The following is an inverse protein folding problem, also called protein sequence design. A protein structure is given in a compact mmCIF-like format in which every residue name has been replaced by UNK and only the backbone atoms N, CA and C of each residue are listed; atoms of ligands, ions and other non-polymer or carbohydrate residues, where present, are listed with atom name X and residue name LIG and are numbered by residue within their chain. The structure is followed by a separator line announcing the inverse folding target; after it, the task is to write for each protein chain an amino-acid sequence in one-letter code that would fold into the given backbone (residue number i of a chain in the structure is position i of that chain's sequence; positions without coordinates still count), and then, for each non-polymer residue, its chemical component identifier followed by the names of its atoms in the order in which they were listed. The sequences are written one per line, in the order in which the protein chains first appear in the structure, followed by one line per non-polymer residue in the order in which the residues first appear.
data_IF_614374910109
#
_entry.id   IF_614374910109
#
_cell.length_a   1.000
_cell.length_b   1.000
_cell.length_c   1.000
_cell.angle_alpha   90.00
_cell.angle_beta   90.00
_cell.angle_gamma   90.00
#
_symmetry.space_group_name_H-M   'P 1'
#
loop_
_entity.id
_entity.type
_entity.pdbx_description
1 polymer ?
#
# COMPACT_ATOMS: atom_id res chain seq x y z
N UNK A 1 3.29 24.66 32.16
CA UNK A 1 2.23 24.04 32.90
C UNK A 1 1.65 22.82 31.69
N UNK A 2 2.28 21.45 32.07
CA UNK A 2 1.92 20.70 30.57
C UNK A 2 0.36 20.35 31.30
N UNK A 3 -0.51 20.22 30.71
CA UNK A 3 -1.99 19.78 30.59
C UNK A 3 -1.35 17.89 30.83
N UNK A 4 -1.55 18.18 32.08
CA UNK A 4 -2.57 16.72 32.58
C UNK A 4 -3.71 15.70 31.86
N UNK A 5 -3.08 15.25 30.46
CA UNK A 5 -4.34 14.66 30.08
C UNK A 5 -4.50 13.44 30.77
N UNK A 6 -5.55 13.43 31.06
CA UNK A 6 -5.67 12.40 31.97
C UNK A 6 -6.92 11.52 30.89
N UNK A 7 -6.05 10.41 30.17
CA UNK A 7 -6.41 9.46 29.11
C UNK A 7 -7.46 8.80 29.96
N UNK A 8 -8.94 9.10 29.82
CA UNK A 8 -9.88 8.43 29.95
C UNK A 8 -9.59 7.11 28.92
N UNK A 9 -9.81 5.89 29.51
CA UNK A 9 -9.86 4.58 28.76
C UNK A 9 -11.31 4.44 27.52
N UNK A 10 -10.93 4.01 26.18
CA UNK A 10 -12.42 4.43 25.65
C UNK A 10 -13.80 3.19 26.41
N UNK A 11 -14.44 3.94 25.91
CA UNK A 11 -15.96 3.44 26.49
C UNK A 11 -16.09 2.16 25.76
N UNK A 12 -17.19 1.26 26.05
CA UNK A 12 -17.55 0.35 25.38
C UNK A 12 -18.11 0.72 24.15
N UNK A 13 -19.18 1.56 24.04
CA UNK A 13 -19.63 2.08 22.34
C UNK A 13 -18.14 2.73 21.65
N UNK A 14 -16.75 2.80 21.63
CA UNK A 14 -15.86 2.32 21.10
C UNK A 14 -15.61 1.26 20.33
N UNK A 15 -15.83 -0.19 21.16
CA UNK A 15 -14.77 -1.17 21.06
C UNK A 15 -16.35 -1.56 20.44
N UNK A 16 -17.81 -1.89 20.25
CA UNK A 16 -18.55 -1.71 19.75
C UNK A 16 -18.42 -1.20 17.80
N UNK A 17 -17.95 -0.52 18.48
CA UNK A 17 -17.93 0.55 16.51
C UNK A 17 -16.52 -0.04 15.94
N UNK A 18 -15.35 -0.13 16.39
CA UNK A 18 -13.90 -1.21 16.10
C UNK A 18 -14.50 -2.45 15.81
N UNK A 19 -15.46 -3.33 16.54
CA UNK A 19 -15.61 -4.69 16.25
C UNK A 19 -16.84 -4.87 15.43
N UNK A 20 -17.46 -3.75 14.30
CA UNK A 20 -18.17 -3.51 13.87
C UNK A 20 -16.91 -4.45 12.36
N UNK A 21 -17.86 -5.11 11.55
CA UNK A 21 -17.55 -5.76 10.13
C UNK A 21 -17.55 -4.71 9.07
N UNK A 22 -17.05 -3.94 8.80
CA UNK A 22 -17.38 -3.09 7.40
C UNK A 22 -16.77 -4.05 5.97
N UNK A 23 -17.67 -3.96 5.49
CA UNK A 23 -16.89 -5.35 4.37
C UNK A 23 -17.36 -4.35 3.03
N UNK A 24 -16.97 -4.73 1.95
CA UNK A 24 -17.11 -4.85 0.60
C UNK A 24 -17.56 -3.32 0.09
N UNK A 25 -16.52 -2.48 0.82
CA UNK A 25 -16.66 -1.01 0.54
C UNK A 25 -15.89 -0.31 -0.97
N UNK A 26 -16.71 0.06 -1.74
CA UNK A 26 -15.55 0.87 -2.56
C UNK A 26 -14.70 1.49 -2.34
N UNK A 27 -13.66 1.65 -2.66
CA UNK A 27 -12.50 2.03 -2.56
C UNK A 27 -12.19 3.98 -2.71
N UNK A 28 -12.91 3.80 -3.76
CA UNK A 28 -12.99 5.26 -4.24
C UNK A 28 -13.65 5.96 -3.48
N UNK A 29 -15.03 5.42 -2.71
CA UNK A 29 -15.55 6.15 -1.33
C UNK A 29 -14.75 6.18 0.26
N UNK A 30 -13.97 5.31 -0.08
CA UNK A 30 -13.34 5.43 1.25
C UNK A 30 -12.33 6.59 1.14
N UNK A 31 -11.24 6.69 -0.03
CA UNK A 31 -10.56 7.77 -0.40
C UNK A 31 -11.46 9.15 -0.43
N UNK A 32 -12.56 9.28 -0.71
CA UNK A 32 -13.12 11.11 -0.58
C UNK A 32 -13.59 10.85 0.91
N UNK A 33 -14.14 9.74 1.55
CA UNK A 33 -13.97 10.57 2.72
C UNK A 33 -13.08 10.33 4.10
N UNK A 34 -11.64 9.97 3.70
CA UNK A 34 -10.50 9.82 4.65
C UNK A 34 -9.58 11.53 3.93
N UNK A 35 -9.99 11.61 2.83
CA UNK A 35 -8.77 12.87 1.70
C UNK A 35 -10.11 13.87 1.29
N UNK A 36 -10.83 13.64 0.80
CA UNK A 36 -11.60 15.26 0.36
C UNK A 36 -12.07 14.96 -0.78
N UNK A 37 -10.56 14.00 -1.63
CA UNK A 37 -10.36 14.05 -3.32
C UNK A 37 -11.16 12.84 -3.51
N UNK A 38 -11.70 13.08 -5.07
CA UNK A 38 -12.47 12.23 -6.03
C UNK A 38 -10.99 10.60 -6.47
N UNK A 39 -12.24 9.39 -6.75
CA UNK A 39 -10.96 8.75 -7.37
C UNK A 39 -11.74 8.54 -8.33
N UNK A 40 -11.40 8.80 -10.22
CA UNK A 40 -11.93 9.61 -11.17
C UNK A 40 -11.67 8.07 -11.60
N UNK A 41 -13.14 7.19 -12.00
CA UNK A 41 -12.45 5.82 -13.10
C UNK A 41 -11.87 5.69 -14.23
N UNK A 42 -11.23 5.04 -14.73
CA UNK A 42 -10.23 5.16 -16.02
C UNK A 42 -11.44 5.13 -17.44
N UNK A 43 -10.61 6.16 -18.28
CA UNK A 43 -11.89 6.37 -19.42
C UNK A 43 -10.82 5.87 -20.58
N UNK A 44 -11.79 6.27 -21.60
CA UNK A 44 -10.87 5.89 -23.21
C UNK A 44 -10.52 6.86 -23.07
N UNK A 45 -10.38 8.36 -22.80
CA UNK A 45 -9.60 9.07 -22.89
C UNK A 45 -7.66 9.40 -22.34
N UNK A 46 -8.19 7.97 -21.26
CA UNK A 46 -6.69 7.26 -20.53
C UNK A 46 -5.84 6.69 -21.15
N UNK A 47 -6.48 6.51 -22.63
CA UNK A 47 -5.28 4.68 -22.97
C UNK A 47 -4.42 5.15 -23.02
N UNK A 48 -4.23 6.30 -23.68
CA UNK A 48 -2.70 6.97 -23.92
C UNK A 48 -1.68 6.97 -22.87
N UNK A 49 -2.32 6.78 -21.26
CA UNK A 49 -1.57 7.22 -20.10
C UNK A 49 -1.33 5.65 -19.53
N UNK A 50 -2.42 5.12 -19.95
CA UNK A 50 -2.69 3.42 -19.59
C UNK A 50 -1.29 2.79 -20.62
N UNK A 51 -1.46 3.21 -21.48
CA UNK A 51 -0.52 2.71 -22.16
C UNK A 51 0.87 2.70 -22.45
N UNK A 52 1.28 3.80 -22.16
CA UNK A 52 2.94 4.65 -21.23
C UNK A 52 3.23 3.61 -20.26
N UNK A 53 2.16 3.64 -19.06
CA UNK A 53 2.11 2.66 -18.22
C UNK A 53 2.68 1.63 -18.44
N UNK A 54 1.59 0.79 -19.25
CA UNK A 54 2.36 -0.15 -19.48
C UNK A 54 3.46 -0.78 -20.11
N UNK A 55 3.98 0.32 -21.07
CA UNK A 55 5.23 -0.02 -21.97
C UNK A 55 6.14 0.18 -20.81
N UNK A 56 5.96 1.03 -19.68
CA UNK A 56 7.73 1.09 -18.04
C UNK A 56 6.90 0.30 -17.86
N UNK A 57 5.93 -0.47 -17.29
CA UNK A 57 6.18 -1.45 -16.35
C UNK A 57 6.48 -2.77 -17.46
N UNK A 58 6.75 -2.76 -18.56
CA UNK A 58 6.84 -4.01 -19.07
C UNK A 58 8.80 -3.54 -19.27
N UNK A 59 9.38 -2.66 -19.59
CA UNK A 59 10.77 -2.05 -19.35
C UNK A 59 11.33 -2.25 -17.99
N UNK A 60 10.66 -2.24 -16.73
CA UNK A 60 11.00 -2.43 -15.48
C UNK A 60 10.41 -3.72 -15.57
N UNK A 61 9.67 -5.05 -16.02
CA UNK A 61 9.92 -6.71 -15.87
C UNK A 61 10.95 -6.99 -16.46
N UNK A 62 11.40 -6.37 -17.77
CA UNK A 62 12.76 -6.81 -18.59
C UNK A 62 14.24 -6.16 -17.81
N UNK A 63 14.24 -5.49 -17.16
CA UNK A 63 15.15 -4.83 -15.97
C UNK A 63 15.69 -5.78 -15.10
N UNK A 64 13.90 -6.04 -14.62
CA UNK A 64 14.39 -7.11 -12.83
C UNK A 64 14.70 -8.05 -13.78
N UNK A 65 14.56 -8.67 -14.59
CA UNK A 65 15.51 -10.20 -15.07
C UNK A 65 16.88 -10.16 -14.75
N UNK A 66 17.72 -8.87 -14.67
CA UNK A 66 19.18 -9.11 -15.06
C UNK A 66 19.39 -8.45 -12.98
N UNK A 67 18.39 -8.52 -12.27
CA UNK A 67 18.80 -8.52 -10.81
C UNK A 67 18.70 -9.57 -10.04
N UNK A 68 19.58 -9.68 -9.26
CA UNK A 68 19.49 -11.00 -8.45
C UNK A 68 18.79 -10.43 -7.13
N UNK A 69 17.23 -11.09 -6.64
CA UNK A 69 16.40 -10.98 -5.66
C UNK A 69 16.47 -11.68 -4.70
N UNK A 70 17.28 -12.76 -4.75
CA UNK A 70 17.58 -14.20 -4.06
C UNK A 70 17.59 -14.08 -2.84
N UNK A 71 18.07 -12.81 -1.94
CA UNK A 71 18.79 -12.29 -0.87
C UNK A 71 17.22 -11.39 -0.41
N UNK A 72 16.64 -10.61 -1.03
CA UNK A 72 15.54 -9.78 -0.64
C UNK A 72 14.55 -10.17 -0.10
N UNK A 73 13.85 -9.86 0.83
CA UNK A 73 12.52 -10.33 1.00
C UNK A 73 11.57 -9.27 0.15
N UNK A 74 10.25 -9.78 0.08
CA UNK A 74 8.92 -9.47 -0.86
C UNK A 74 9.02 -7.76 -0.62
N UNK A 75 8.57 -7.27 0.38
CA UNK A 75 8.65 -5.78 0.33
C UNK A 75 9.63 -5.27 0.22
N UNK A 76 11.06 -5.70 0.59
CA UNK A 76 12.16 -4.79 -0.57
C UNK A 76 12.15 -4.98 -2.18
N UNK A 77 11.90 -6.21 -2.53
CA UNK A 77 11.96 -6.57 -4.21
C UNK A 77 10.49 -5.65 -4.40
N UNK A 78 9.38 -4.90 -3.97
CA UNK A 78 8.26 -4.01 -3.98
C UNK A 78 9.38 -2.65 -4.26
N UNK A 79 9.91 -2.48 -3.01
CA UNK A 79 10.29 -1.07 -2.81
C UNK A 79 10.96 -0.53 -4.19
N UNK A 80 12.26 -1.76 -4.80
CA UNK A 80 12.99 -2.06 -6.23
C UNK A 80 12.20 -1.46 -6.96
N UNK A 81 11.05 -2.25 -7.02
CA UNK A 81 10.20 -1.99 -8.10
C UNK A 81 9.03 -1.07 -8.77
N UNK A 82 9.02 -0.15 -7.06
CA UNK A 82 8.57 0.97 -7.14
C UNK A 82 9.64 2.22 -7.44
N UNK A 83 10.79 2.08 -7.16
CA UNK A 83 11.43 2.99 -7.71
C UNK A 83 12.23 2.99 -9.17
N UNK A 84 12.47 1.76 -9.97
CA UNK A 84 12.22 1.60 -11.09
C UNK A 84 11.22 2.37 -11.77
N UNK A 85 9.81 1.75 -11.34
CA UNK A 85 8.77 2.04 -12.37
C UNK A 85 8.78 3.75 -12.28
N UNK A 86 8.91 4.31 -11.40
CA UNK A 86 8.65 5.49 -11.04
C UNK A 86 9.60 6.64 -11.87
N UNK A 87 11.00 5.28 -11.62
CA UNK A 87 12.33 6.54 -12.84
C UNK A 87 11.71 6.68 -14.07
N UNK A 88 11.30 5.29 -14.40
CA UNK A 88 10.78 4.96 -15.99
C UNK A 88 9.30 6.27 -16.33
N UNK A 89 8.81 6.16 -15.39
CA UNK A 89 7.22 7.32 -15.89
C UNK A 89 7.69 8.51 -15.12
N UNK A 90 8.93 8.91 -15.02
CA UNK A 90 9.49 10.32 -14.33
C UNK A 90 8.31 11.25 -13.19
N UNK A 91 8.33 10.06 -12.91
CA UNK A 91 7.45 10.44 -11.65
C UNK A 91 7.50 10.88 -10.19
N UNK A 92 6.83 11.46 -9.53
CA UNK A 92 7.48 11.80 -8.22
C UNK A 92 6.43 11.03 -7.32
N UNK A 93 7.30 10.83 -6.16
CA UNK A 93 6.40 10.63 -4.30
C UNK A 93 6.06 11.65 -4.11
N UNK A 94 4.46 11.12 -3.82
CA UNK A 94 3.60 12.13 -3.04
C UNK A 94 3.89 12.90 -2.21
N UNK A 95 3.36 13.98 -1.97
CA UNK A 95 3.73 14.93 -0.57
C UNK A 95 4.97 14.52 0.15
N UNK A 96 6.38 13.94 -1.10
CA UNK A 96 7.50 13.56 -0.33
C UNK A 96 7.72 12.55 0.69
N UNK A 97 6.69 11.92 0.53
CA UNK A 97 6.72 10.77 1.96
C UNK A 97 6.63 9.50 1.33
N UNK A 98 7.78 8.77 1.50
CA UNK A 98 7.83 7.58 1.26
C UNK A 98 6.88 6.52 1.50
N UNK A 99 6.38 6.67 3.15
CA UNK A 99 5.69 5.72 3.38
C UNK A 99 4.08 5.83 3.43
N UNK A 100 3.06 5.34 3.09
CA UNK A 100 2.09 5.44 3.03
C UNK A 100 1.40 5.12 1.24
N UNK A 101 -0.01 5.01 0.79
CA UNK A 101 -0.39 5.00 -0.33
C UNK A 101 -0.65 6.76 -0.59
N UNK A 102 -0.73 7.20 -2.02
CA UNK A 102 -0.03 6.05 -3.02
C UNK A 102 1.78 6.06 -3.50
N UNK A 103 2.39 5.23 -4.31
CA UNK A 103 3.37 5.47 -4.67
C UNK A 103 4.00 6.22 -4.83
N UNK A 104 3.50 6.45 -6.51
CA UNK A 104 4.24 7.38 -7.64
C UNK A 104 2.74 8.79 -7.42
N UNK A 105 3.24 9.76 -8.30
CA UNK A 105 2.41 10.96 -8.68
C UNK A 105 3.06 11.17 -9.98
N UNK A 106 2.16 11.13 -11.03
CA UNK A 106 2.44 11.73 -12.65
C UNK A 106 1.06 12.50 -12.79
N UNK A 107 1.74 13.16 -13.55
CA UNK A 107 0.75 15.08 -14.39
C UNK A 107 0.93 14.15 -16.03
N UNK A 108 -0.36 14.41 -16.30
CA UNK A 108 -0.21 13.86 -18.26
C UNK A 108 -1.68 14.71 -18.87
N UNK A 109 -1.32 15.53 -19.52
CA UNK A 109 -1.85 16.75 -20.13
C UNK A 109 -3.44 17.14 -19.13
N UNK A 110 -2.45 17.45 -18.11
CA UNK A 110 -3.34 18.56 -16.84
C UNK A 110 -4.13 17.65 -16.62
N UNK A 111 -3.80 16.01 -16.42
CA UNK A 111 -4.79 14.54 -15.62
C UNK A 111 -3.46 14.45 -14.65
N UNK A 112 -4.62 14.29 -13.12
CA UNK A 112 -3.32 13.68 -12.24
C UNK A 112 -3.68 12.14 -12.03
N UNK A 113 -2.59 11.35 -12.25
CA UNK A 113 -2.44 9.98 -12.04
C UNK A 113 -1.54 9.39 -10.96
N UNK A 114 -2.83 8.98 -9.41
CA UNK A 114 -1.41 7.94 -8.48
C UNK A 114 -1.51 6.89 -8.96
N UNK A 115 0.00 6.07 -8.69
CA UNK A 115 -0.09 4.86 -9.09
C UNK A 115 0.70 4.23 -7.67
N UNK A 116 -0.11 3.15 -7.49
CA UNK A 116 0.19 2.19 -6.59
C UNK A 116 0.98 0.91 -7.33
N UNK A 117 2.16 0.62 -6.49
CA UNK A 117 3.24 -0.61 -6.71
C UNK A 117 2.58 -2.24 -6.00
N UNK A 118 2.21 -3.12 -6.47
CA UNK A 118 2.23 -4.40 -5.32
C UNK A 118 3.29 -5.16 -6.27
N UNK A 119 3.49 -6.11 -5.39
CA UNK A 119 4.05 -7.32 -5.80
C UNK A 119 3.34 -8.78 -5.46
N UNK A 120 2.92 -9.53 -5.69
CA UNK A 120 2.39 -10.95 -5.74
C UNK A 120 2.88 -12.08 -6.27
N UNK A 121 2.38 -13.59 -5.48
CA UNK A 121 3.39 -13.93 -6.16
C UNK A 121 2.12 -14.83 -7.09
N UNK A 122 2.59 -15.60 -8.25
CA UNK A 122 2.01 -16.29 -9.31
C UNK A 122 0.80 -17.36 -8.66
N UNK A 123 1.28 -17.85 -7.69
CA UNK A 123 0.58 -18.77 -6.72
C UNK A 123 -1.04 -17.96 -5.84
N UNK A 124 -0.72 -16.80 -6.02
CA UNK A 124 -1.25 -16.22 -4.78
C UNK A 124 -2.45 -15.25 -5.83
N UNK A 125 -2.48 -15.22 -6.78
CA UNK A 125 -3.31 -14.67 -7.69
C UNK A 125 -4.79 -14.61 -7.46
N UNK A 126 -5.12 -15.52 -6.96
CA UNK A 126 -6.97 -16.14 -6.55
C UNK A 126 -6.37 -16.39 -4.83
N UNK A 127 -5.85 -15.62 -4.29
CA UNK A 127 -5.98 -16.28 -2.62
C UNK A 127 -6.74 -15.23 -2.20
N UNK A 128 -7.53 -15.42 -1.02
CA UNK A 128 -8.25 -14.49 -0.27
C UNK A 128 -7.40 -13.61 0.80
N UNK A 129 -5.72 -13.95 1.02
CA UNK A 129 -5.29 -13.10 1.56
C UNK A 129 -5.31 -11.26 1.33
N UNK A 130 -4.78 -10.49 1.94
CA UNK A 130 -4.79 -9.05 1.82
C UNK A 130 -3.41 -8.95 1.04
N UNK A 131 -3.82 -8.35 -0.21
CA UNK A 131 -2.67 -7.87 -1.23
C UNK A 131 -2.36 -6.56 -1.05
N UNK A 132 -3.97 -5.35 -0.57
CA UNK A 132 -3.55 -4.08 -0.74
C UNK A 132 -4.30 -3.88 0.33
N UNK A 133 -3.66 -2.87 0.60
CA UNK A 133 -3.68 -1.95 2.33
C UNK A 133 -3.71 -0.20 2.22
N UNK A 134 -4.72 0.30 2.59
CA UNK A 134 -4.92 1.36 2.99
C UNK A 134 -5.08 1.88 4.08
N UNK A 135 -4.17 3.15 4.81
CA UNK A 135 -4.29 3.24 6.25
C UNK A 135 -4.50 4.29 6.07
N UNK A 136 -6.12 5.03 6.57
CA UNK A 136 -6.01 6.62 6.57
C UNK A 136 -5.48 7.19 7.83
N UNK A 137 -4.58 8.08 7.03
CA UNK A 137 -3.61 9.06 7.75
C UNK A 137 -4.13 10.23 8.02
N UNK A 138 -3.86 11.24 8.90
CA UNK A 138 -4.26 12.73 9.13
C UNK A 138 -3.41 13.27 7.93
N UNK A 139 -2.37 13.25 7.97
CA UNK A 139 -1.38 13.91 6.64
C UNK A 139 -1.67 12.69 5.60
N UNK A 140 -2.35 12.69 4.74
CA UNK A 140 -2.38 11.62 3.49
C UNK A 140 -1.94 12.09 2.45
N UNK A 141 -1.20 11.17 1.28
CA UNK A 141 -0.38 11.71 0.28
C UNK A 141 -1.31 11.68 -0.82
N UNK A 142 -2.64 12.03 -0.98
CA UNK A 142 -3.27 12.00 -2.21
C UNK A 142 -4.15 13.62 -1.69
N UNK A 143 -3.84 14.38 -2.64
CA UNK A 143 -3.77 16.00 -2.42
C UNK A 143 -4.46 16.04 -3.56
N UNK A 144 -5.46 15.60 -4.70
CA UNK A 144 -5.77 15.91 -5.97
C UNK A 144 -6.63 15.03 -6.21
N UNK A 145 -7.92 15.05 -7.17
CA UNK A 145 -8.74 14.64 -7.99
C UNK A 145 -8.34 14.24 -8.97
N UNK A 146 -8.14 12.80 -9.07
CA UNK A 146 -6.69 11.51 -9.76
C UNK A 146 -7.85 10.15 -10.03
N UNK A 147 -6.92 10.13 -11.09
CA UNK A 147 -7.08 8.19 -11.36
C UNK A 147 -5.95 7.72 -10.73
N UNK A 148 -6.35 6.54 -9.94
CA UNK A 148 -5.29 5.88 -9.46
C UNK A 148 -5.56 4.45 -9.76
N UNK A 149 -4.33 4.11 -10.15
CA UNK A 149 -3.53 3.12 -10.60
C UNK A 149 -3.28 1.98 -9.69
N UNK A 150 -3.31 0.93 -10.00
CA UNK A 150 -2.27 -0.04 -9.49
C UNK A 150 -1.51 -1.09 -10.36
N UNK A 151 -0.15 -0.69 -10.65
CA UNK A 151 0.65 -2.18 -11.24
C UNK A 151 1.24 -2.93 -10.40
N UNK A 152 0.34 -4.27 -9.88
CA UNK A 152 0.79 -5.45 -9.15
C UNK A 152 1.32 -6.44 -10.48
N UNK A 153 2.94 -6.02 -9.91
CA UNK A 153 4.12 -7.18 -10.81
C UNK A 153 4.03 -8.49 -9.97
N UNK A 154 3.95 -9.56 -10.70
CA UNK A 154 3.89 -10.84 -10.37
C UNK A 154 5.22 -11.36 -10.56
N UNK A 155 5.51 -12.18 -9.77
CA UNK A 155 7.02 -13.21 -9.21
C UNK A 155 6.34 -15.13 -9.41
N UNK A 156 7.72 -15.65 -9.94
CA UNK A 156 7.63 -16.89 -9.23
C UNK A 156 8.95 -17.02 -8.56
N UNK A 157 8.89 -17.78 -7.86
CA UNK A 157 10.27 -17.59 -6.50
C UNK A 157 11.22 -16.88 -7.02
N UNK A 158 10.58 -15.14 -6.77
CA UNK A 158 11.32 -13.93 -6.67
C UNK A 158 11.60 -13.27 -8.15
N UNK A 159 11.86 -13.78 -9.21
CA UNK A 159 11.49 -13.66 -10.40
C UNK A 159 10.84 -12.91 -10.51
N UNK A 160 10.87 -11.95 -11.37
CA UNK A 160 9.67 -10.96 -11.61
C UNK A 160 9.28 -11.47 -13.23
N UNK A 161 7.78 -12.12 -13.13
CA UNK A 161 7.36 -12.45 -14.48
C UNK A 161 6.10 -11.83 -15.93
N UNK A 162 5.83 -10.96 -15.29
CA UNK A 162 4.68 -9.82 -15.66
C UNK A 162 4.43 -8.66 -14.60
N UNK A 163 3.47 -8.63 -14.93
CA UNK A 163 2.31 -7.34 -14.26
C UNK A 163 0.72 -7.23 -14.94
N UNK A 164 -0.05 -6.64 -13.69
CA UNK A 164 -1.13 -6.42 -14.42
C UNK A 164 -1.59 -4.98 -14.27
N UNK A 165 -2.31 -4.01 -14.54
CA UNK A 165 -2.59 -2.61 -14.47
C UNK A 165 -3.79 -3.20 -14.10
N UNK A 166 -4.10 -2.03 -12.80
CA UNK A 166 -5.56 -2.46 -12.38
C UNK A 166 -6.31 -0.71 -11.94
N UNK A 167 -7.35 -0.80 -12.34
CA UNK A 167 -8.21 0.25 -11.93
C UNK A 167 -8.77 0.75 -10.83
N UNK A 168 -8.03 1.28 -9.68
CA UNK A 168 -8.19 1.26 -8.20
C UNK A 168 -10.17 1.92 -8.04
N UNK A 169 -10.23 2.40 -9.05
CA UNK A 169 -12.01 3.26 -8.91
C UNK A 169 -12.96 1.66 -8.86
N UNK A 170 -12.37 1.00 -9.06
CA UNK A 170 -13.11 -0.86 -9.59
C UNK A 170 -13.14 -1.80 -8.12
N UNK A 171 -12.41 -1.68 -7.33
CA UNK A 171 -12.02 -1.98 -6.68
C UNK A 171 -12.92 -2.01 -5.33
N UNK A 172 -12.98 -2.92 -4.66
CA UNK A 172 -13.59 -2.92 -2.95
C UNK A 172 -13.00 -3.19 -2.07
N UNK A 173 -13.09 -3.06 -0.80
CA UNK A 173 -12.19 -3.23 0.40
C UNK A 173 -12.96 -3.34 1.87
N UNK A 174 -12.40 -4.01 2.63
CA UNK A 174 -12.57 -4.36 3.94
C UNK A 174 -11.92 -3.76 4.92
N UNK A 175 -13.01 -3.14 6.02
CA UNK A 175 -12.24 -2.77 7.23
C UNK A 175 -11.60 -3.71 8.14
N UNK A 176 -10.34 -4.12 8.51
CA UNK A 176 -10.01 -4.72 9.72
C UNK A 176 -9.44 -3.82 10.66
N UNK A 177 -10.14 -3.55 12.03
CA UNK A 177 -9.64 -2.97 13.02
C UNK A 177 -8.48 -4.24 13.77
N UNK A 178 -7.57 -3.75 14.41
CA UNK A 178 -6.29 -4.48 15.07
C UNK A 178 -5.61 -3.60 15.91
N UNK A 179 -5.59 -4.56 17.66
CA UNK A 179 -4.83 -4.10 18.24
C UNK A 179 -3.62 -4.62 18.13
N UNK A 180 -2.63 -3.49 18.32
CA UNK A 180 -1.34 -3.81 18.12
C UNK A 180 -0.18 -3.32 19.35
N UNK A 181 0.97 -4.42 19.53
CA UNK A 181 1.97 -3.54 20.22
C UNK A 181 3.25 -4.20 19.78
N UNK A 182 4.61 -3.14 20.35
CA UNK A 182 6.03 -3.69 20.06
C UNK A 182 6.58 -4.38 21.10
N UNK A 183 7.71 -4.84 20.61
CA UNK A 183 8.77 -5.82 21.23
C UNK A 183 8.73 -4.90 22.70
N UNK A 184 9.39 -3.71 23.02
CA UNK A 184 9.80 -3.07 23.86
C UNK A 184 8.73 -2.70 24.92
N UNK A 185 8.04 -2.70 24.59
CA UNK A 185 5.92 -3.19 25.52
C UNK A 185 6.14 -4.41 25.96
N UNK A 186 6.21 -5.71 25.08
CA UNK A 186 5.75 -6.94 25.13
C UNK A 186 6.79 -8.12 25.96
N UNK A 187 7.68 -6.88 25.93
CA UNK A 187 8.95 -7.93 26.81
C UNK A 187 9.70 -6.67 27.81
N UNK A 188 8.78 -5.74 28.09
CA UNK A 188 9.33 -5.41 29.40
C UNK A 188 9.10 -6.40 30.66
N UNK A 189 10.23 -5.91 31.88
CA UNK A 189 10.79 -6.94 32.81
C UNK A 189 9.46 -7.06 33.70
N UNK A 190 8.59 -6.67 33.75
CA UNK A 190 7.39 -6.58 34.91
C UNK A 190 6.29 -7.64 33.91
N UNK A 191 6.48 -8.08 32.41
CA UNK A 191 5.26 -8.88 31.82
C UNK A 191 5.91 -10.25 31.24
N UNK A 192 7.18 -10.20 32.31
CA UNK A 192 7.24 -11.70 31.72
C UNK A 192 7.72 -12.31 33.11
N UNK A 193 7.03 -13.89 32.79
CA UNK A 193 6.28 -14.84 33.70
C UNK A 193 7.49 -15.49 34.02
N UNK A 194 8.20 -16.57 32.98
CA UNK A 194 9.25 -17.28 32.88
C UNK A 194 10.25 -16.70 31.64
N UNK A 195 11.67 -16.58 31.09
CA UNK A 195 12.25 -16.94 30.48
C UNK A 195 13.83 -17.52 30.33
N UNK A 196 13.76 -18.49 29.35
CA UNK A 196 14.75 -19.00 28.87
C UNK A 196 15.88 -18.69 28.05
N UNK A 197 17.03 -19.18 28.24
CA UNK A 197 18.06 -18.86 27.08
C UNK A 197 19.17 -19.78 27.38
N UNK A 198 19.30 -20.02 26.31
CA UNK A 198 20.48 -21.60 25.72
C UNK A 198 21.86 -20.53 26.45
N UNK A 199 22.41 -21.29 27.27
CA UNK A 199 23.67 -20.82 28.06
C UNK A 199 24.54 -21.45 26.87
N UNK A 200 25.09 -20.60 25.10
CA UNK A 200 25.82 -20.59 24.20
C UNK A 200 27.04 -21.49 24.68
N UNK A 201 27.75 -22.74 24.36
CA UNK A 201 28.65 -23.42 24.59
C UNK A 201 29.50 -22.40 24.39
#
# INVERSE_FOLDING_TARGET
MAKSTSSELPDEKFFETIMRRVRNIPFSYVIKMTTGHEVYPVKDEDAKVIDEIFEKAKAVVKKARDEDFSSLRPNEISNKLEDMLRTELKGVIPESKVAGYPNILIERRGKFYYIEVKLAGINEMNSSFRTFYYEPVELAKVTKDACHIIVGFIHRMRSIIGFKIIDASRIRVNLKSEFNTNNKELYKRENILKEYFEQNP
#
